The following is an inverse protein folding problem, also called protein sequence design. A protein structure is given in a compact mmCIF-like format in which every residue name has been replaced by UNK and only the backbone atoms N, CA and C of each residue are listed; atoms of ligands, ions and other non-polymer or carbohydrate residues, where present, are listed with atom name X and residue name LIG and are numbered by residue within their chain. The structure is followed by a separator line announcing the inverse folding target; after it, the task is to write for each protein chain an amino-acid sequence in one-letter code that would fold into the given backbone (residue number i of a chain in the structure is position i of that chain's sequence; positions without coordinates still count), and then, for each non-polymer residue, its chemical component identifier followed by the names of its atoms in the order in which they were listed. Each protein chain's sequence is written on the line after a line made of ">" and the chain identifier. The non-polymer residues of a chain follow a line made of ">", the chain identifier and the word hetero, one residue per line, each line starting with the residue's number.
data_IF_974241250331
#
_entry.id   IF_974241250331
#
_cell.length_a   1.000
_cell.length_b   1.000
_cell.length_c   1.000
_cell.angle_alpha   90.00
_cell.angle_beta   90.00
_cell.angle_gamma   90.00
#
_symmetry.space_group_name_H-M   'P 1'
#
loop_
_entity.id
_entity.type
_entity.pdbx_description
1 polymer ?
#
# COMPACT_ATOMS: atom_id res chain seq x y z
N UNK A 1 -30.86 9.29 26.84
CA UNK A 1 -29.33 9.17 26.24
C UNK A 1 -28.91 7.81 26.18
N UNK A 2 -28.77 7.63 24.65
CA UNK A 2 -28.14 6.66 24.31
C UNK A 2 -28.14 6.47 22.59
N UNK A 3 -26.95 7.12 22.63
CA UNK A 3 -26.52 7.43 21.05
C UNK A 3 -25.53 5.91 20.79
N UNK A 4 -26.33 5.50 19.93
CA UNK A 4 -25.95 4.34 19.33
C UNK A 4 -24.48 4.95 18.66
N UNK A 5 -23.41 4.08 19.00
CA UNK A 5 -22.33 4.33 18.36
C UNK A 5 -22.16 3.68 16.91
N UNK A 6 -22.53 3.77 16.07
CA UNK A 6 -22.86 3.15 14.79
C UNK A 6 -21.10 2.46 14.47
N UNK A 7 -21.76 1.27 13.95
CA UNK A 7 -20.08 0.20 13.63
C UNK A 7 -20.10 0.63 12.03
N UNK A 8 -19.26 1.18 12.36
CA UNK A 8 -18.13 1.44 10.86
C UNK A 8 -16.99 1.11 11.71
N UNK A 9 -15.79 0.64 11.42
CA UNK A 9 -14.63 0.58 12.20
C UNK A 9 -14.34 1.90 11.90
N UNK A 10 -14.03 2.88 12.90
CA UNK A 10 -13.70 4.19 12.85
C UNK A 10 -12.53 4.19 12.09
N UNK A 11 -12.93 4.59 11.38
CA UNK A 11 -11.14 5.44 10.17
C UNK A 11 -10.06 5.36 11.08
N UNK A 12 -9.82 6.14 12.02
CA UNK A 12 -8.73 5.83 13.71
C UNK A 12 -8.31 4.59 13.53
N UNK A 13 -9.14 3.79 14.01
CA UNK A 13 -8.68 1.74 13.87
C UNK A 13 -7.87 1.71 13.09
N UNK A 14 -8.41 2.20 11.95
CA UNK A 14 -7.85 1.52 11.35
C UNK A 14 -6.19 1.95 10.37
N UNK A 15 -6.57 2.86 10.77
CA UNK A 15 -5.36 3.66 10.67
C UNK A 15 -4.14 3.39 12.01
N UNK A 16 -5.06 3.07 12.97
CA UNK A 16 -3.86 2.82 14.32
C UNK A 16 -3.67 1.17 14.24
N UNK A 17 -4.31 0.35 13.18
CA UNK A 17 -3.68 -0.97 13.30
C UNK A 17 -2.74 -0.84 12.21
N UNK A 18 -3.30 -0.25 10.90
CA UNK A 18 -1.82 -0.27 9.60
C UNK A 18 -0.60 0.72 10.41
N UNK A 19 -0.91 1.75 11.37
CA UNK A 19 0.66 2.03 12.09
C UNK A 19 1.08 1.50 12.90
N UNK A 20 1.05 0.35 13.35
CA UNK A 20 1.04 -0.70 14.23
C UNK A 20 1.50 -2.20 13.62
N UNK A 21 1.21 -2.27 12.42
CA UNK A 21 2.21 -3.00 11.71
C UNK A 21 3.31 -2.43 10.91
N UNK A 22 3.23 -1.24 11.05
CA UNK A 22 4.47 -0.31 10.47
C UNK A 22 5.33 -0.29 11.16
N UNK A 23 4.77 0.33 12.34
CA UNK A 23 5.62 -0.03 13.60
C UNK A 23 6.80 -1.29 13.98
N UNK A 24 6.06 -1.72 14.13
CA UNK A 24 7.04 -3.18 13.87
C UNK A 24 7.80 -3.46 13.09
N UNK A 25 7.96 -3.02 11.51
CA UNK A 25 9.04 -2.81 10.53
C UNK A 25 9.57 -1.75 10.95
N UNK A 26 9.24 -0.60 11.59
CA UNK A 26 10.42 0.48 12.26
C UNK A 26 11.55 -0.22 13.40
N UNK A 27 10.76 -0.60 13.84
CA UNK A 27 11.27 -1.47 15.26
C UNK A 27 12.26 -2.22 15.13
N UNK A 28 12.14 -3.38 14.20
CA UNK A 28 13.04 -4.39 13.25
C UNK A 28 13.84 -3.93 12.51
N UNK A 29 13.74 -2.95 11.57
CA UNK A 29 14.44 -2.13 11.07
C UNK A 29 15.83 -1.34 12.00
N UNK A 30 15.45 -0.78 12.98
CA UNK A 30 16.17 0.19 14.39
C UNK A 30 17.07 -1.21 15.26
N UNK A 31 16.21 -2.25 15.02
CA UNK A 31 17.14 -3.41 15.70
C UNK A 31 18.18 -3.87 15.03
N UNK A 32 18.06 -3.62 13.53
CA UNK A 32 19.12 -4.27 13.04
C UNK A 32 20.06 -3.60 13.24
N UNK A 33 20.36 -1.93 12.71
CA UNK A 33 21.30 -0.83 12.80
C UNK A 33 21.48 -0.22 14.59
N UNK A 34 21.15 -1.35 15.59
CA UNK A 34 21.58 -1.16 16.68
C UNK A 34 20.58 -0.22 17.49
N UNK A 35 19.47 0.53 16.86
CA UNK A 35 18.91 1.36 17.63
C UNK A 35 18.18 0.58 18.51
N UNK A 36 17.72 0.89 19.76
CA UNK A 36 16.80 0.42 20.94
C UNK A 36 15.37 1.12 20.34
N UNK A 37 14.37 0.42 19.99
CA UNK A 37 12.88 1.21 19.96
C UNK A 37 11.91 0.47 20.52
N UNK A 38 11.03 0.47 21.45
CA UNK A 38 9.47 0.37 21.56
C UNK A 38 8.69 0.51 20.93
N UNK A 39 7.62 0.00 20.84
CA UNK A 39 6.40 0.28 19.45
C UNK A 39 5.82 1.33 19.47
N UNK A 40 6.22 2.30 20.78
CA UNK A 40 5.16 3.73 20.70
C UNK A 40 6.17 4.69 20.17
N UNK A 41 7.37 4.30 20.07
CA UNK A 41 7.86 5.39 19.31
C UNK A 41 8.34 4.75 17.84
N UNK A 42 8.32 3.35 17.46
CA UNK A 42 8.28 2.84 16.13
C UNK A 42 6.68 3.60 15.34
N UNK A 43 5.53 3.28 16.35
CA UNK A 43 4.94 4.18 16.03
C UNK A 43 4.34 5.41 15.25
N UNK A 44 4.85 6.31 16.08
CA UNK A 44 5.21 7.81 16.03
C UNK A 44 5.92 8.34 15.31
N UNK A 45 7.14 7.08 14.64
CA UNK A 45 8.36 7.60 13.43
C UNK A 45 7.04 7.03 11.92
N UNK A 46 6.67 5.78 11.88
CA UNK A 46 5.59 5.42 11.11
C UNK A 46 4.31 6.46 10.64
N UNK A 47 3.64 7.16 12.01
CA UNK A 47 2.68 7.98 11.67
C UNK A 47 3.24 9.13 10.85
N UNK A 48 4.59 9.93 11.59
CA UNK A 48 5.29 11.16 11.00
C UNK A 48 5.13 11.04 9.55
N UNK A 49 6.06 9.65 9.21
CA UNK A 49 6.53 9.45 7.35
C UNK A 49 5.26 9.13 6.62
N UNK A 50 4.62 8.30 7.17
CA UNK A 50 2.88 8.25 6.80
C UNK A 50 2.43 9.69 5.74
N UNK A 51 2.53 10.61 7.64
CA UNK A 51 1.79 12.07 6.86
C UNK A 51 2.61 12.32 5.64
N UNK A 52 3.95 12.76 5.94
CA UNK A 52 5.18 13.49 4.97
C UNK A 52 4.82 12.20 3.37
N UNK A 53 4.24 11.39 3.76
CA UNK A 53 4.30 10.56 2.09
C UNK A 53 2.43 10.89 1.63
N UNK A 54 1.84 11.35 2.72
CA UNK A 54 0.49 11.81 2.70
C UNK A 54 0.70 13.46 1.87
N UNK A 55 1.36 13.92 2.36
CA UNK A 55 1.52 15.72 2.90
C UNK A 55 1.94 16.06 1.03
N UNK A 56 3.08 15.09 0.74
CA UNK A 56 3.85 15.17 -0.88
C UNK A 56 3.27 14.58 -2.08
N UNK A 57 1.69 14.41 -1.72
CA UNK A 57 0.61 13.68 -3.02
C UNK A 57 1.69 12.87 -3.50
N UNK A 58 2.79 12.13 -3.21
CA UNK A 58 3.67 10.93 -3.43
C UNK A 58 2.57 9.55 -3.34
N UNK A 59 1.21 9.40 -3.02
CA UNK A 59 0.22 8.80 -2.65
C UNK A 59 -0.51 9.00 -4.29
N UNK A 60 -1.11 9.85 -4.49
CA UNK A 60 -1.40 10.24 -5.79
C UNK A 60 -0.84 10.56 -7.15
N UNK A 61 0.57 10.28 -7.06
CA UNK A 61 1.05 9.86 -7.98
C UNK A 61 1.64 8.69 -7.90
N UNK A 62 2.07 8.13 -7.11
CA UNK A 62 1.86 6.72 -7.13
C UNK A 62 0.42 5.73 -7.63
N UNK A 63 -0.50 6.31 -7.38
CA UNK A 63 -1.59 5.64 -7.55
C UNK A 63 -2.07 5.80 -8.92
N UNK A 64 -1.38 7.16 -9.71
CA UNK A 64 -1.72 7.63 -11.26
C UNK A 64 -0.36 7.07 -12.07
N UNK A 65 0.39 6.71 -11.66
CA UNK A 65 1.17 6.00 -12.39
C UNK A 65 1.18 4.32 -12.43
N UNK A 66 0.49 3.88 -11.31
CA UNK A 66 -0.07 2.05 -11.19
C UNK A 66 -1.12 2.19 -11.67
N UNK A 67 -2.04 3.02 -12.01
CA UNK A 67 -3.31 2.86 -12.52
C UNK A 67 -3.37 2.72 -14.58
N UNK A 68 -2.25 4.20 -14.55
CA UNK A 68 -1.89 4.12 -16.10
C UNK A 68 -1.34 2.70 -16.67
N UNK A 69 0.04 2.12 -15.49
CA UNK A 69 0.47 0.91 -15.93
C UNK A 69 -0.44 -0.55 -16.27
N UNK A 70 -2.16 -0.22 -15.37
CA UNK A 70 -3.02 -1.06 -15.07
C UNK A 70 -4.05 -0.81 -16.04
N UNK A 71 -4.24 -0.23 -17.29
CA UNK A 71 -5.35 0.65 -17.47
C UNK A 71 -5.56 -0.21 -18.71
N UNK A 72 -5.59 -1.39 -18.28
CA UNK A 72 -6.60 -2.54 -19.38
C UNK A 72 -7.91 -2.50 -19.52
N UNK A 73 -8.58 -2.70 -18.60
CA UNK A 73 -9.67 -3.24 -18.10
C UNK A 73 -10.46 -2.89 -16.97
N UNK A 74 -10.66 -1.81 -16.44
CA UNK A 74 -10.99 -1.18 -15.25
C UNK A 74 -12.38 -1.01 -15.41
N UNK A 75 -12.85 -1.66 -15.40
CA UNK A 75 -14.59 -1.81 -14.60
C UNK A 75 -14.90 -2.32 -13.61
N UNK A 76 -14.67 -3.38 -12.70
CA UNK A 76 -14.89 -3.93 -11.28
C UNK A 76 -14.13 -3.34 -10.11
N UNK A 77 -15.34 -3.52 -8.71
CA UNK A 77 -14.79 -2.80 -7.86
C UNK A 77 -13.23 -3.49 -7.05
N UNK A 78 -13.46 -5.19 -7.38
CA UNK A 78 -12.46 -5.82 -6.73
C UNK A 78 -10.58 -5.27 -7.60
N UNK A 79 -10.92 -4.83 -9.03
CA UNK A 79 -10.06 -4.20 -9.45
C UNK A 79 -8.85 -3.39 -8.64
N UNK A 80 -10.28 -2.23 -8.31
CA UNK A 80 -9.91 -0.86 -7.75
C UNK A 80 -9.08 -1.51 -6.58
N UNK A 81 -9.63 -2.44 -5.61
CA UNK A 81 -8.71 -2.73 -4.44
C UNK A 81 -7.65 -3.08 -4.47
N UNK A 82 -7.47 -4.12 -5.64
CA UNK A 82 -6.43 -5.11 -5.86
C UNK A 82 -5.06 -3.20 -6.60
N UNK A 83 -5.73 -2.70 -6.89
CA UNK A 83 -4.65 -1.42 -7.80
C UNK A 83 -4.30 -0.36 -6.09
N UNK A 84 -5.45 -0.32 -4.86
CA UNK A 84 -5.32 0.26 -3.77
C UNK A 84 -4.45 -0.46 -3.07
N UNK A 85 -3.94 -2.12 -2.84
CA UNK A 85 -3.40 -2.83 -2.32
C UNK A 85 -1.73 -2.44 -2.89
N UNK A 86 -1.75 -2.47 -4.57
CA UNK A 86 -0.77 -3.11 -4.68
C UNK A 86 0.15 -1.62 -4.89
N UNK A 87 -0.47 -0.31 -4.91
CA UNK A 87 -0.09 0.73 -4.23
C UNK A 87 0.44 1.18 -3.05
N UNK A 88 -0.20 0.70 -1.92
CA UNK A 88 -0.16 0.43 -0.43
C UNK A 88 1.15 -0.43 -0.34
N UNK A 89 1.22 -1.61 -1.10
CA UNK A 89 2.65 -2.14 -0.72
C UNK A 89 3.88 -1.62 -1.37
N UNK A 90 3.96 -0.70 -2.42
CA UNK A 90 4.83 0.15 -3.18
C UNK A 90 5.15 1.59 -1.87
N UNK A 91 4.33 2.06 -1.43
CA UNK A 91 4.96 2.85 -0.72
C UNK A 91 5.45 2.52 0.49
N UNK A 92 5.02 0.87 0.98
CA UNK A 92 5.76 0.31 2.39
C UNK A 92 6.93 0.19 2.17
N UNK A 93 7.49 -0.16 0.98
CA UNK A 93 8.91 -0.31 0.46
C UNK A 93 9.47 1.29 0.21
N UNK A 94 8.64 2.12 -0.13
CA UNK A 94 9.43 3.42 0.34
C UNK A 94 9.43 3.89 1.49
N UNK A 95 8.61 3.49 2.28
CA UNK A 95 8.96 3.51 3.97
C UNK A 95 9.74 2.90 4.38
N UNK A 96 10.14 2.03 4.56
CA UNK A 96 11.36 0.78 4.70
C UNK A 96 12.67 1.23 4.72
N UNK A 97 12.35 2.00 2.93
CA UNK A 97 14.01 2.13 2.72
C UNK A 97 14.28 3.76 3.28
N UNK A 98 13.37 4.54 3.24
CA UNK A 98 13.49 5.91 4.16
C UNK A 98 14.29 5.41 5.37
N UNK A 99 13.03 4.30 6.76
CA UNK A 99 13.96 4.10 7.64
C UNK A 99 15.19 3.43 7.75
N UNK A 100 15.83 2.48 6.49
CA UNK A 100 16.76 2.00 6.52
C UNK A 100 17.96 3.50 6.36
N UNK A 101 17.90 4.42 5.81
CA UNK A 101 18.32 5.59 5.66
C UNK A 101 18.77 6.53 7.24
N UNK A 102 17.75 6.50 7.42
CA UNK A 102 17.38 6.81 9.03
C UNK A 102 17.90 6.54 9.98
N UNK A 103 18.04 5.17 10.02
CA UNK A 103 18.47 4.31 11.14
C UNK A 103 20.36 4.20 10.45
N UNK A 104 20.84 4.15 9.45
CA UNK A 104 21.74 4.25 9.28
C UNK A 104 22.76 5.11 9.30
N UNK A 105 21.59 6.71 9.26
CA UNK A 105 22.45 8.00 10.10
C UNK A 105 22.33 8.18 11.05
N UNK A 106 21.98 7.19 12.06
CA UNK A 106 22.27 7.31 13.45
C UNK A 106 20.78 7.74 13.79
N UNK A 107 19.82 7.44 13.33
CA UNK A 107 18.50 8.23 13.81
C UNK A 107 18.09 9.77 13.62
N UNK A 108 18.74 10.30 12.08
CA UNK A 108 18.71 11.49 11.81
C UNK A 108 18.36 11.31 10.49
N UNK A 109 17.48 12.36 10.17
CA UNK A 109 17.17 12.60 8.53
C UNK A 109 18.00 13.15 8.09
N UNK A 110 19.14 13.97 8.23
CA UNK A 110 20.40 14.42 7.67
C UNK A 110 19.35 16.35 7.35
N UNK A 111 19.87 17.01 6.73
CA UNK A 111 20.07 18.25 6.65
C UNK A 111 18.34 19.08 5.91
N UNK A 112 18.22 18.06 4.98
CA UNK A 112 17.07 18.15 4.06
C UNK A 112 15.93 17.30 4.70
N UNK A 113 15.87 17.13 6.02
CA UNK A 113 14.85 16.14 6.94
C UNK A 113 14.19 15.02 5.88
N UNK A 114 13.18 14.61 6.44
CA UNK A 114 12.60 13.83 6.26
C UNK A 114 11.68 13.42 4.72
N UNK A 115 11.22 14.51 4.73
CA UNK A 115 10.52 15.22 3.02
C UNK A 115 11.95 14.84 1.50
N UNK A 116 12.71 15.30 2.05
CA UNK A 116 14.22 15.22 1.07
C UNK A 116 14.50 13.26 1.39
N UNK A 117 14.66 12.68 1.89
CA UNK A 117 14.74 11.49 2.16
C UNK A 117 13.36 10.57 1.63
N UNK A 118 12.48 11.10 1.80
CA UNK A 118 11.06 10.54 1.42
C UNK A 118 11.04 10.66 0.03
N UNK A 119 11.38 11.68 -0.66
CA UNK A 119 11.26 12.08 -2.23
C UNK A 119 12.65 11.12 -3.28
N UNK A 120 13.60 11.29 -2.60
CA UNK A 120 14.79 10.67 -3.18
C UNK A 120 14.84 9.34 -3.10
N UNK A 121 13.94 8.37 -1.79
CA UNK A 121 13.50 7.02 -2.24
C UNK A 121 12.98 6.92 -3.28
N UNK A 122 11.58 7.54 -2.97
CA UNK A 122 10.26 7.32 -4.57
C UNK A 122 11.06 7.63 -5.14
N UNK A 123 11.93 8.55 -6.11
CA UNK A 123 12.57 8.77 -7.28
C UNK A 123 13.49 7.71 -7.62
N UNK A 124 14.09 7.57 -6.86
CA UNK A 124 15.03 5.81 -6.87
C UNK A 124 14.62 4.68 -7.56
N UNK A 125 13.56 4.83 -6.70
CA UNK A 125 12.46 3.45 -7.29
C UNK A 125 11.85 3.85 -8.42
N UNK A 126 11.29 4.90 -8.60
CA UNK A 126 10.48 5.16 -9.59
C UNK A 126 11.38 5.25 -11.20
N UNK A 127 12.64 4.84 -10.91
CA UNK A 127 13.94 4.48 -12.09
C UNK A 127 14.17 3.17 -12.05
N UNK A 128 13.71 2.50 -10.74
CA UNK A 128 14.30 1.43 -10.97
C UNK A 128 13.54 0.22 -11.51
N UNK A 129 14.54 -0.60 -12.29
CA UNK A 129 13.83 -1.86 -12.62
C UNK A 129 12.74 -2.89 -11.75
N UNK A 130 13.01 -2.17 -10.72
CA UNK A 130 12.10 -2.71 -9.65
C UNK A 130 10.42 -2.41 -9.75
N UNK A 131 10.63 -1.29 -10.32
CA UNK A 131 8.87 -0.52 -10.95
C UNK A 131 8.42 -1.38 -11.32
N UNK A 132 9.10 -1.36 -12.59
CA UNK A 132 8.59 -2.52 -13.84
C UNK A 132 8.36 -3.83 -13.78
N UNK A 133 9.05 -4.65 -13.02
CA UNK A 133 8.97 -5.93 -12.11
C UNK A 133 7.78 -6.34 -11.62
N UNK A 134 7.66 -5.29 -10.49
CA UNK A 134 6.81 -4.98 -9.48
C UNK A 134 5.49 -5.21 -10.35
N UNK A 135 4.94 -4.09 -11.18
CA UNK A 135 3.58 -3.85 -11.43
C UNK A 135 3.21 -5.21 -12.27
N UNK A 136 4.10 -5.84 -13.45
CA UNK A 136 3.84 -6.77 -14.25
C UNK A 136 4.17 -8.28 -13.48
N UNK A 137 4.40 -8.06 -12.24
CA UNK A 137 4.18 -8.92 -11.64
C UNK A 137 2.42 -8.73 -10.57
N UNK A 138 2.63 -7.29 -10.24
CA UNK A 138 0.93 -7.31 -9.71
C UNK A 138 -0.11 -7.74 -10.66
N UNK A 139 0.07 -6.81 -12.26
CA UNK A 139 -0.32 -7.18 -13.07
C UNK A 139 -1.27 -9.01 -13.19
N UNK A 140 0.02 -9.87 -13.35
CA UNK A 140 -0.21 -11.21 -13.23
C UNK A 140 -1.19 -11.80 -12.26
N UNK A 141 -0.34 -11.33 -10.95
CA UNK A 141 -0.87 -12.17 -10.16
C UNK A 141 -2.02 -11.35 -9.02
N UNK A 142 -2.17 -10.26 -9.18
CA UNK A 142 -3.51 -9.57 -8.53
C UNK A 142 -4.32 -9.15 -9.46
N UNK A 143 -4.49 -8.78 -10.40
CA UNK A 143 -5.22 -8.18 -11.49
C UNK A 143 -5.78 -9.16 -12.32
N UNK A 144 -5.07 -9.90 -12.84
CA UNK A 144 -5.98 -10.55 -14.06
C UNK A 144 -6.65 -12.21 -13.36
N UNK A 145 -6.43 -12.06 -12.02
CA UNK A 145 -7.45 -13.24 -11.82
C UNK A 145 -8.75 -12.38 -11.13
N UNK A 146 -7.98 -11.11 -10.93
CA UNK A 146 -9.93 -10.66 -10.68
C UNK A 146 -10.47 -10.84 -11.81
N UNK A 147 -10.18 -10.36 -12.90
CA UNK A 147 -10.68 -9.91 -14.33
C UNK A 147 -10.99 -11.36 -14.81
N UNK A 148 -11.14 -12.27 -14.91
CA UNK A 148 -11.30 -13.60 -15.33
C UNK A 148 -12.21 -14.15 -14.73
N UNK A 149 -11.77 -14.26 -13.40
CA UNK A 149 -13.36 -14.60 -12.76
C UNK A 149 -14.67 -13.96 -12.99
N UNK A 150 -14.29 -12.80 -13.08
CA UNK A 150 -16.04 -12.00 -13.17
C UNK A 150 -16.51 -12.50 -14.49
N UNK A 151 -15.42 -12.45 -15.57
CA UNK A 151 -16.48 -13.67 -16.66
C UNK A 151 -17.14 -14.90 -16.46
N UNK A 152 -16.44 -15.81 -16.05
CA UNK A 152 -17.08 -17.06 -15.30
C UNK A 152 -18.03 -17.09 -14.53
N UNK A 153 -18.97 -15.45 -14.02
CA UNK A 153 -20.13 -15.98 -13.04
C UNK A 153 -21.47 -14.76 -13.91
N UNK A 154 -20.71 -15.12 -15.45
CA UNK A 154 -22.04 -14.33 -16.27
C UNK A 154 -22.45 -15.22 -17.77
N UNK A 155 -21.97 -16.39 -17.47
CA UNK A 155 -21.83 -17.36 -19.06
C UNK A 155 -23.50 -17.66 -19.29
N UNK A 156 -24.77 -18.38 -19.64
CA UNK A 156 -26.26 -18.51 -20.11
C UNK A 156 -26.28 -19.15 -19.51
N UNK A 157 -27.33 -18.89 -18.50
CA UNK A 157 -28.00 -20.08 -17.56
C UNK A 157 -28.64 -21.47 -18.97
N UNK A 158 -28.06 -22.17 -19.13
CA UNK A 158 -28.80 -22.98 -19.88
C UNK A 158 -29.17 -24.03 -19.21
N UNK A 159 -30.67 -23.85 -19.31
CA UNK A 159 -31.75 -24.30 -18.37
C UNK A 159 -31.91 -25.47 -19.25
N UNK A 160 -31.48 -27.08 -18.75
CA UNK A 160 -32.49 -28.17 -19.55
C UNK A 160 -33.93 -27.57 -19.74
N UNK A 161 -33.94 -27.82 -20.86
CA UNK A 161 -35.62 -28.04 -21.43
C UNK A 161 -36.19 -29.15 -20.86
N UNK A 162 -37.22 -28.94 -19.79
CA UNK A 162 -37.62 -29.92 -19.47
C UNK A 162 -39.05 -30.67 -20.64
N UNK A 163 -38.39 -31.00 -21.99
CA UNK A 163 -39.83 -31.97 -22.65
C UNK A 163 -39.84 -33.54 -21.96
N UNK A 164 -41.02 -33.50 -20.92
CA UNK A 164 -41.30 -34.68 -21.20
C UNK A 164 -43.00 -34.40 -21.13
N UNK A 165 -43.47 -35.45 -21.83
CA UNK A 165 -44.53 -35.92 -22.83
C UNK A 165 -45.94 -36.14 -21.63
#
# INVERSE_FOLDING_TARGET
>A
GAGVIAVTPLPVVDLLATAAVNAQMVVEIGRIYGCELNMDRGRELALSLGKTLASLGIVKGAIQLLSAALQLNVATYLVGKAIQGVTAAYLTRIAGKSFIEYFRHNQDWGDGGMTEVVQKQFQLNRRDEFIKAFVQDAIARVVKPLTDNSETELGPSNSPHQQDW
#
